data_IF_465088270466
#
_entry.id   IF_465088270466
#
_cell.length_a   1.000
_cell.length_b   1.000
_cell.length_c   1.000
_cell.angle_alpha   90.00
_cell.angle_beta   90.00
_cell.angle_gamma   90.00
#
_symmetry.space_group_name_H-M   'P 1'
#
loop_
_entity.id
_entity.type
_entity.pdbx_description
1 polymer ?
#
# COMPACT_ATOMS: atom_id res chain seq x y z
N UNK A 1 33.03 25.47 -4.46
CA UNK A 1 33.63 24.44 -4.33
C UNK A 1 32.86 23.49 -5.28
N UNK A 2 33.31 23.03 -6.50
CA UNK A 2 32.17 21.83 -7.24
C UNK A 2 32.31 20.48 -6.58
N UNK A 3 31.40 19.93 -6.62
CA UNK A 3 31.22 18.83 -6.05
C UNK A 3 31.44 17.88 -7.11
N UNK A 4 32.54 16.96 -7.35
CA UNK A 4 33.04 15.78 -7.99
C UNK A 4 32.00 15.17 -8.14
N UNK A 5 31.45 14.85 -9.05
CA UNK A 5 30.43 13.76 -9.56
C UNK A 5 30.92 12.42 -8.91
N UNK A 6 29.76 11.57 -8.49
CA UNK A 6 30.07 10.05 -8.10
C UNK A 6 30.57 8.94 -8.59
N UNK A 7 30.62 8.85 -10.10
CA UNK A 7 30.76 8.45 -10.72
C UNK A 7 32.50 9.07 -11.37
N UNK A 8 32.72 10.22 -11.12
CA UNK A 8 34.33 10.39 -11.46
C UNK A 8 34.75 10.22 -10.23
N UNK A 9 34.57 10.27 -9.04
CA UNK A 9 35.13 10.14 -7.86
C UNK A 9 35.18 8.39 -7.89
N UNK A 10 34.53 7.64 -8.24
CA UNK A 10 34.85 6.02 -8.53
C UNK A 10 35.85 6.10 -9.34
N UNK A 11 36.34 6.64 -10.62
CA UNK A 11 37.12 6.40 -11.43
C UNK A 11 38.33 6.68 -10.86
N UNK A 12 38.12 8.50 -10.09
CA UNK A 12 39.77 8.76 -9.47
C UNK A 12 39.95 7.01 -8.19
N UNK A 13 39.45 6.90 -7.64
CA UNK A 13 39.66 5.36 -6.67
C UNK A 13 39.96 4.30 -7.46
N UNK A 14 39.96 4.16 -8.63
CA UNK A 14 40.28 3.16 -9.79
C UNK A 14 41.61 3.31 -9.63
N UNK A 15 41.63 4.66 -10.52
CA UNK A 15 43.08 4.95 -10.71
C UNK A 15 44.43 4.77 -9.75
N UNK A 16 43.47 5.43 -9.03
CA UNK A 16 44.58 5.62 -7.45
C UNK A 16 44.95 3.88 -7.01
N UNK A 17 44.31 3.13 -7.20
CA UNK A 17 44.37 1.52 -7.12
C UNK A 17 45.16 1.09 -8.33
N UNK A 18 45.09 1.24 -9.15
CA UNK A 18 46.09 0.83 -10.14
C UNK A 18 47.34 1.18 -10.18
N UNK A 19 47.52 2.71 -9.44
CA UNK A 19 48.95 3.33 -8.91
C UNK A 19 49.40 2.72 -7.88
N UNK A 20 48.52 2.32 -6.91
CA UNK A 20 49.11 1.83 -5.51
C UNK A 20 49.56 -0.09 -6.29
N UNK A 21 49.00 -0.31 -7.02
CA UNK A 21 49.37 -1.86 -7.87
C UNK A 21 50.88 -1.78 -8.45
N UNK A 22 50.73 -0.72 -9.33
CA UNK A 22 52.35 -0.49 -10.10
C UNK A 22 53.31 -0.13 -9.49
N UNK A 23 52.92 0.52 -8.21
CA UNK A 23 53.82 0.91 -7.77
C UNK A 23 54.43 -0.02 -6.45
N UNK A 24 54.11 -0.88 -5.88
CA UNK A 24 53.90 -2.60 -5.10
C UNK A 24 54.69 -3.31 -6.34
N UNK A 25 54.38 -3.50 -7.51
CA UNK A 25 55.19 -4.22 -8.83
C UNK A 25 56.37 -3.90 -8.59
N UNK A 26 56.96 -2.54 -8.78
CA UNK A 26 57.72 -1.65 -8.84
C UNK A 26 58.59 -2.25 -7.39
N UNK A 27 58.68 -2.44 -6.56
CA UNK A 27 59.16 -2.90 -5.26
C UNK A 27 58.99 -1.52 -4.56
N UNK A 28 58.11 -0.74 -4.47
CA UNK A 28 57.57 0.40 -3.36
C UNK A 28 57.21 -0.21 -1.93
N UNK A 29 57.35 -0.23 -1.05
CA UNK A 29 57.11 -0.24 0.05
C UNK A 29 55.52 0.19 0.50
N UNK A 30 54.65 -1.09 0.66
CA UNK A 30 53.46 -0.53 1.23
C UNK A 30 53.13 -0.25 2.73
N UNK A 31 52.80 1.09 2.88
CA UNK A 31 52.59 1.63 3.90
C UNK A 31 51.56 0.92 5.17
N UNK A 32 51.14 0.99 6.29
CA UNK A 32 50.85 -0.16 7.55
C UNK A 32 49.41 0.06 7.08
N UNK A 33 48.83 1.29 6.66
CA UNK A 33 47.69 1.91 6.62
C UNK A 33 47.06 1.41 4.99
N UNK A 34 48.06 0.74 4.07
CA UNK A 34 47.66 0.57 2.56
C UNK A 34 47.58 -1.07 2.70
N UNK A 35 48.31 -1.28 3.59
CA UNK A 35 48.71 -3.47 4.26
C UNK A 35 47.22 -3.58 4.79
N UNK A 36 46.45 -3.09 6.11
CA UNK A 36 45.47 -2.93 6.40
C UNK A 36 44.26 -2.42 5.54
N UNK A 37 43.89 -1.35 4.46
CA UNK A 37 42.94 -1.64 3.22
C UNK A 37 43.01 -3.12 2.39
N UNK A 38 44.33 -3.87 1.92
CA UNK A 38 44.27 -4.76 1.09
C UNK A 38 44.06 -5.71 1.77
N UNK A 39 44.46 -5.98 3.37
CA UNK A 39 43.65 -7.29 4.39
C UNK A 39 42.60 -7.15 4.57
N UNK A 40 41.57 -6.05 4.14
CA UNK A 40 39.76 -5.86 4.74
C UNK A 40 39.92 -6.31 3.63
N UNK A 41 40.26 -5.72 2.35
CA UNK A 41 39.57 -6.25 0.85
C UNK A 41 39.82 -7.66 0.89
N UNK A 42 40.86 -8.27 1.08
CA UNK A 42 41.38 -9.67 1.11
C UNK A 42 40.34 -10.48 2.20
N UNK A 43 39.79 -10.03 3.34
CA UNK A 43 38.96 -10.81 4.30
C UNK A 43 37.35 -10.32 3.83
N UNK A 44 37.06 -9.68 2.51
CA UNK A 44 35.55 -9.16 2.91
C UNK A 44 35.40 -9.65 1.24
N UNK A 45 35.16 -11.21 1.24
CA UNK A 45 34.05 -11.97 0.91
C UNK A 45 33.36 -12.54 1.52
N UNK A 46 32.17 -12.01 2.06
CA UNK A 46 31.27 -11.86 2.11
C UNK A 46 30.14 -11.22 3.86
N UNK A 47 30.97 -10.09 3.69
CA UNK A 47 30.04 -9.17 4.80
C UNK A 47 29.49 -7.97 4.52
N UNK A 48 28.46 -7.16 4.67
CA UNK A 48 27.27 -6.17 4.36
C UNK A 48 28.16 -4.73 4.66
N UNK A 49 28.94 -4.01 3.54
CA UNK A 49 29.86 -2.63 3.49
C UNK A 49 31.00 -2.78 3.77
N UNK A 50 31.76 -2.09 3.30
CA UNK A 50 32.74 -0.99 3.46
C UNK A 50 33.48 -0.96 4.93
N UNK A 51 34.31 -1.85 5.81
CA UNK A 51 34.92 -1.78 6.91
C UNK A 51 35.37 -0.34 7.57
N UNK A 52 35.62 0.89 6.56
CA UNK A 52 36.25 1.46 7.02
C UNK A 52 35.62 3.32 5.84
N UNK A 53 34.56 4.11 6.62
CA UNK A 53 34.55 4.94 5.84
C UNK A 53 34.85 6.10 5.96
N UNK A 54 34.96 7.71 4.65
CA UNK A 54 35.60 8.52 4.87
C UNK A 54 35.12 9.69 5.45
N UNK A 55 33.79 9.71 5.76
CA UNK A 55 33.30 10.89 6.37
C UNK A 55 31.50 10.30 6.52
N UNK A 56 31.05 11.39 7.39
CA UNK A 56 29.55 11.08 7.69
C UNK A 56 28.42 10.84 7.07
N UNK A 57 28.85 11.42 5.95
CA UNK A 57 27.90 11.21 4.28
C UNK A 57 27.95 9.61 4.28
N UNK A 58 28.45 9.02 3.60
CA UNK A 58 29.02 7.77 3.59
C UNK A 58 29.01 6.44 4.94
N UNK A 59 28.86 7.25 6.06
CA UNK A 59 28.69 6.40 6.98
C UNK A 59 27.12 6.44 7.44
N UNK A 60 26.48 7.33 7.31
CA UNK A 60 25.03 8.03 7.17
C UNK A 60 24.05 6.81 6.50
N UNK A 61 24.81 7.04 5.01
CA UNK A 61 24.83 5.70 3.37
C UNK A 61 24.92 4.28 4.37
N UNK A 62 25.87 3.93 5.10
CA UNK A 62 26.19 2.51 5.11
C UNK A 62 25.05 2.23 6.30
N UNK A 63 24.91 3.38 7.29
CA UNK A 63 23.95 3.02 8.04
C UNK A 63 22.77 2.50 8.01
N UNK A 64 22.13 3.37 6.83
CA UNK A 64 21.05 3.73 6.67
C UNK A 64 20.11 4.56 7.24
N UNK A 65 20.61 5.58 7.58
CA UNK A 65 20.14 6.65 8.42
C UNK A 65 20.48 7.75 7.60
N UNK A 66 19.86 9.33 8.36
CA UNK A 66 20.15 10.30 7.60
C UNK A 66 21.07 10.96 8.11
N UNK A 67 22.35 11.93 7.53
CA UNK A 67 23.18 12.38 8.32
C UNK A 67 23.20 13.64 9.11
N UNK A 68 21.86 14.14 9.52
CA UNK A 68 21.49 14.69 10.58
C UNK A 68 21.10 13.68 12.07
N UNK A 69 20.70 12.43 11.69
CA UNK A 69 20.85 11.61 12.63
C UNK A 69 22.36 11.60 13.28
N UNK A 70 23.43 11.46 12.05
CA UNK A 70 24.16 10.93 13.20
C UNK A 70 25.03 11.93 13.39
N UNK A 71 25.07 13.41 12.77
CA UNK A 71 25.11 14.49 13.65
C UNK A 71 24.50 14.61 15.12
N UNK A 72 23.65 13.97 15.21
CA UNK A 72 22.94 14.03 16.62
C UNK A 72 23.71 13.38 17.39
N UNK A 73 23.83 12.21 17.20
CA UNK A 73 24.72 10.99 17.84
C UNK A 73 26.40 11.06 17.93
N UNK A 74 26.40 12.15 17.38
CA UNK A 74 27.97 12.46 17.48
C UNK A 74 28.24 13.42 18.57
N UNK A 75 27.27 13.49 19.39
CA UNK A 75 26.67 14.69 20.37
C UNK A 75 26.91 14.09 21.65
N UNK A 76 26.81 12.41 21.83
CA UNK A 76 26.88 11.60 22.67
C UNK A 76 28.64 11.59 22.78
N UNK A 77 28.72 11.54 24.70
CA UNK A 77 29.99 11.29 24.80
C UNK A 77 31.20 9.75 24.66
N UNK A 78 30.28 9.03 24.47
CA UNK A 78 31.28 7.75 24.05
C UNK A 78 30.50 7.63 22.53
N UNK A 79 30.60 8.61 21.72
CA UNK A 79 30.12 8.38 20.11
C UNK A 79 31.70 8.01 19.96
N UNK A 80 31.80 7.34 18.60
CA UNK A 80 32.91 6.52 18.12
C UNK A 80 33.49 8.03 17.42
N UNK A 81 34.81 7.88 17.81
CA UNK A 81 35.39 9.06 17.34
C UNK A 81 36.15 8.68 15.70
N UNK A 82 36.56 9.78 14.41
CA UNK A 82 37.50 9.03 13.51
C UNK A 82 38.75 8.62 14.30
N UNK A 83 39.49 7.90 13.50
CA UNK A 83 40.58 7.02 14.06
C UNK A 83 41.59 7.99 13.72
N UNK A 84 42.99 7.66 13.52
CA UNK A 84 44.02 8.91 13.71
C UNK A 84 44.24 9.33 11.87
N UNK A 85 43.72 8.26 11.02
CA UNK A 85 43.90 8.73 9.59
C UNK A 85 42.65 9.22 9.40
N UNK A 86 41.30 9.98 9.99
CA UNK A 86 40.67 10.62 10.02
C UNK A 86 39.14 9.29 8.98
N UNK A 87 39.78 8.40 9.39
CA UNK A 87 38.23 7.20 8.87
C UNK A 87 37.74 6.46 10.09
N UNK A 88 36.45 6.98 9.79
CA UNK A 88 35.28 6.35 10.36
C UNK A 88 35.02 4.85 10.69
N UNK A 89 35.29 3.73 11.41
CA UNK A 89 34.97 2.25 11.54
C UNK A 89 33.19 2.00 11.81
N UNK A 90 33.17 1.54 10.59
CA UNK A 90 31.56 1.30 10.50
C UNK A 90 31.21 0.19 11.54
N UNK A 91 32.25 -0.57 12.29
CA UNK A 91 31.44 -1.68 13.23
C UNK A 91 31.82 -1.18 14.63
N UNK A 92 32.46 -0.12 14.87
CA UNK A 92 32.33 0.58 16.25
C UNK A 92 30.98 1.61 16.40
N UNK A 93 30.47 1.62 15.21
CA UNK A 93 29.35 2.86 14.75
C UNK A 93 28.11 1.63 15.14
N UNK A 94 28.06 0.81 14.50
CA UNK A 94 27.22 -0.33 14.44
C UNK A 94 26.88 -1.02 16.06
N UNK A 95 27.85 -1.31 16.83
CA UNK A 95 28.42 -1.49 18.04
C UNK A 95 27.98 -0.78 19.29
N UNK A 96 28.11 0.86 18.77
CA UNK A 96 27.65 1.83 19.73
C UNK A 96 26.31 2.28 19.75
N UNK A 97 25.04 1.87 18.06
CA UNK A 97 24.32 1.66 18.32
C UNK A 97 23.53 0.99 18.79
N UNK A 98 23.71 -0.74 18.64
CA UNK A 98 23.24 -1.47 19.54
C UNK A 98 23.56 -1.37 21.00
N UNK A 99 24.73 -0.82 21.58
CA UNK A 99 24.50 -0.53 22.87
C UNK A 99 23.23 0.87 23.71
N UNK A 100 23.16 1.70 22.70
CA UNK A 100 22.38 2.66 22.96
C UNK A 100 20.80 2.21 22.32
N UNK A 101 20.43 1.76 21.57
CA UNK A 101 19.26 1.18 21.12
C UNK A 101 19.08 2.22 19.92
N UNK A 102 19.84 2.80 19.23
CA UNK A 102 19.49 3.08 18.29
C UNK A 102 19.55 2.76 17.31
N UNK A 103 18.40 2.74 16.60
CA UNK A 103 18.04 1.57 15.75
C UNK A 103 18.17 2.70 13.95
N UNK A 104 19.01 2.18 13.21
CA UNK A 104 19.69 2.34 11.92
C UNK A 104 17.80 2.16 11.07
N UNK A 105 18.41 2.38 9.62
CA UNK A 105 17.20 2.15 8.95
C UNK A 105 17.23 0.79 8.58
N UNK A 106 16.37 -0.35 9.55
CA UNK A 106 16.00 -1.28 9.00
C UNK A 106 14.87 -0.78 7.98
N UNK A 107 14.40 -1.29 7.29
CA UNK A 107 12.97 -1.27 7.11
C UNK A 107 12.22 -1.78 7.04
N UNK A 108 12.08 -1.00 8.40
CA UNK A 108 10.41 -0.70 8.64
C UNK A 108 9.72 -0.27 7.63
N UNK A 109 8.66 -0.80 6.83
CA UNK A 109 7.67 -0.24 6.11
C UNK A 109 6.95 0.40 6.93
N UNK A 110 7.50 1.93 6.57
CA UNK A 110 6.72 3.15 7.44
C UNK A 110 5.63 2.80 7.70
N UNK A 111 5.26 2.75 8.95
CA UNK A 111 3.71 2.36 9.32
C UNK A 111 2.51 3.33 9.05
N UNK A 112 3.03 4.66 8.63
CA UNK A 112 2.40 5.29 7.89
C UNK A 112 2.37 4.99 6.49
N UNK A 113 2.99 4.72 6.09
CA UNK A 113 2.90 4.21 4.40
C UNK A 113 1.95 2.66 4.21
N UNK A 114 2.10 1.99 5.11
CA UNK A 114 1.04 1.14 5.19
C UNK A 114 -0.51 1.47 5.71
N UNK A 115 -0.26 2.33 6.45
CA UNK A 115 -1.92 2.82 7.26
C UNK A 115 -2.53 4.17 5.67
N UNK A 116 -1.57 4.73 4.76
CA UNK A 116 -1.90 5.13 3.76
C UNK A 116 -1.91 4.19 2.67
N UNK A 117 -1.37 3.37 2.42
CA UNK A 117 -2.15 2.06 1.46
C UNK A 117 -3.81 2.03 2.08
N UNK A 118 -3.78 1.29 3.64
CA UNK A 118 -4.68 0.31 3.40
C UNK A 118 -6.48 2.10 3.57
N UNK A 119 -5.67 3.45 3.47
CA UNK A 119 -6.49 4.03 3.45
C UNK A 119 -7.20 4.07 1.81
N UNK A 120 -6.33 4.19 1.29
CA UNK A 120 -6.57 4.50 -0.37
C UNK A 120 -7.06 3.29 -0.62
N UNK A 121 -6.93 2.11 -0.02
CA UNK A 121 -7.96 0.95 -0.39
C UNK A 121 -8.96 1.12 -0.60
N UNK A 122 -9.33 1.66 0.97
CA UNK A 122 -11.06 2.14 1.35
C UNK A 122 -11.80 2.92 0.39
N UNK A 123 -11.42 4.20 0.42
CA UNK A 123 -11.40 5.11 -0.39
C UNK A 123 -11.70 4.96 -1.67
N UNK A 124 -11.15 3.93 -2.26
CA UNK A 124 -10.97 3.00 -3.76
C UNK A 124 -12.73 2.25 -3.70
N UNK A 125 -12.84 1.52 -2.76
CA UNK A 125 -14.01 0.77 -2.47
C UNK A 125 -15.26 1.90 -2.30
N UNK A 126 -15.08 2.47 -1.33
CA UNK A 126 -16.10 3.42 -1.04
C UNK A 126 -16.71 4.15 -2.76
N UNK A 127 -15.68 5.05 -3.72
CA UNK A 127 -16.12 5.72 -4.89
C UNK A 127 -16.55 4.17 -5.74
N UNK A 128 -15.78 2.77 -5.68
CA UNK A 128 -16.93 1.92 -6.69
C UNK A 128 -18.12 1.34 -6.10
N UNK A 129 -18.64 1.54 -4.82
CA UNK A 129 -19.64 1.05 -4.42
C UNK A 129 -21.32 2.41 -4.70
N UNK A 130 -19.94 3.57 -4.56
CA UNK A 130 -21.04 4.90 -4.99
C UNK A 130 -21.14 5.09 -6.77
N UNK A 131 -20.09 4.60 -7.30
CA UNK A 131 -20.22 4.32 -8.81
C UNK A 131 -21.60 3.05 -9.14
N UNK A 132 -21.24 2.21 -8.69
CA UNK A 132 -22.22 0.85 -8.69
C UNK A 132 -24.00 1.49 -8.78
N UNK A 133 -24.13 2.22 -7.57
CA UNK A 133 -25.40 2.83 -6.75
C UNK A 133 -25.64 4.20 -8.21
N UNK A 134 -25.01 4.89 -8.70
CA UNK A 134 -24.99 5.82 -9.63
C UNK A 134 -25.11 5.09 -11.21
N UNK A 135 -25.05 3.70 -11.42
CA UNK A 135 -24.88 2.96 -12.62
C UNK A 135 -26.44 2.03 -12.41
N UNK A 136 -27.44 2.36 -11.29
CA UNK A 136 -28.38 1.69 -11.36
C UNK A 136 -28.31 -0.17 -11.00
N UNK A 137 -26.97 -0.41 -10.12
CA UNK A 137 -26.36 -1.67 -10.23
C UNK A 137 -27.14 -2.11 -8.40
N UNK A 138 -27.41 -1.09 -7.93
CA UNK A 138 -28.12 -1.40 -6.85
C UNK A 138 -29.01 -0.70 -6.01
N UNK A 139 -30.03 -1.15 -5.33
CA UNK A 139 -31.31 -0.76 -5.40
C UNK A 139 -31.49 -0.51 -3.65
N UNK A 140 -32.15 0.26 -3.00
CA UNK A 140 -32.58 0.49 -1.34
C UNK A 140 -32.98 -1.24 -0.87
N UNK A 141 -33.17 -1.39 0.07
CA UNK A 141 -33.88 -2.31 -0.04
C UNK A 141 -35.06 -1.80 0.97
N UNK A 142 -35.26 -0.76 1.44
CA UNK A 142 -36.52 0.18 1.73
C UNK A 142 -37.01 0.72 0.74
N UNK A 143 -36.54 1.01 -0.55
CA UNK A 143 -37.34 0.94 -1.82
C UNK A 143 -38.09 -0.01 -2.46
N UNK A 144 -36.65 -1.05 -2.08
CA UNK A 144 -37.91 -2.28 -2.86
C UNK A 144 -39.15 -2.78 -2.13
N UNK A 145 -38.55 -2.39 -0.74
CA UNK A 145 -40.13 -3.16 0.37
C UNK A 145 -41.09 -2.21 0.02
N UNK A 146 -40.89 -1.14 -0.04
CA UNK A 146 -41.56 0.05 -0.33
C UNK A 146 -42.77 -0.20 -2.03
N UNK A 147 -42.40 -0.21 -2.60
CA UNK A 147 -42.48 -0.33 -4.32
C UNK A 147 -43.18 -1.88 -4.20
N UNK A 148 -42.65 -3.03 -3.63
CA UNK A 148 -43.39 -4.15 -3.29
C UNK A 148 -44.76 -4.20 -2.65
N UNK A 149 -44.32 -3.41 -1.19
CA UNK A 149 -45.78 -3.60 -0.62
C UNK A 149 -46.88 -2.54 -1.29
N UNK A 150 -46.92 -1.34 -1.75
CA UNK A 150 -47.74 -0.51 -2.52
C UNK A 150 -47.91 -1.68 -4.02
N UNK A 151 -47.50 -2.06 -4.34
CA UNK A 151 -48.09 -2.99 -6.02
C UNK A 151 -48.57 -4.05 -5.00
N UNK A 152 -48.61 -4.80 -3.72
CA UNK A 152 -49.37 -5.68 -3.60
C UNK A 152 -50.61 -5.38 -2.95
N UNK A 153 -50.57 -4.27 -2.40
CA UNK A 153 -51.82 -3.29 -1.49
C UNK A 153 -52.65 -2.91 -2.82
N UNK A 154 -52.16 -2.76 -4.07
CA UNK A 154 -53.46 -2.59 -5.23
C UNK A 154 -53.66 -3.76 -5.81
N UNK A 155 -53.01 -5.00 -5.84
CA UNK A 155 -53.09 -5.65 -6.38
C UNK A 155 -54.30 -6.38 -5.56
N UNK A 156 -54.40 -6.04 -4.06
CA UNK A 156 -55.25 -7.27 -2.90
C UNK A 156 -56.65 -5.90 -3.18
N UNK A 157 -56.57 -4.97 -2.96
CA UNK A 157 -57.32 -4.16 -3.20
C UNK A 157 -58.32 -3.83 -4.81
N UNK A 158 -57.60 -3.96 -5.60
CA UNK A 158 -58.36 -4.29 -6.78
C UNK A 158 -59.42 -6.17 -6.90
N UNK A 159 -58.84 -6.55 -6.51
CA UNK A 159 -58.96 -8.33 -5.75
C UNK A 159 -60.35 -8.10 -4.97
N UNK A 160 -60.69 -7.41 -4.19
CA UNK A 160 -61.59 -7.69 -3.12
C UNK A 160 -62.24 -6.53 -3.62
N UNK A 161 -62.22 -5.86 -4.41
CA UNK A 161 -63.20 -4.81 -5.43
C UNK A 161 -63.92 -5.93 -6.38
N UNK A 162 -63.18 -6.50 -7.12
CA UNK A 162 -63.82 -7.21 -8.14
C UNK A 162 -64.56 -8.29 -7.78
N UNK A 163 -63.93 -9.51 -6.85
CA UNK A 163 -64.39 -10.14 -6.08
C UNK A 163 -65.38 -10.37 -5.38
N UNK A 164 -65.82 -9.95 -4.76
CA UNK A 164 -66.21 -9.46 -3.66
C UNK A 164 -67.77 -8.49 -3.68
N UNK A 165 -67.43 -7.14 -4.79
CA UNK A 165 -68.45 -6.16 -4.97
C UNK A 165 -68.81 -6.47 -6.47
N UNK A 166 -68.34 -6.37 -7.79
CA UNK A 166 -68.21 -6.07 -8.84
C UNK A 166 -69.02 -7.94 -9.60
N UNK A 167 -68.03 -8.98 -9.36
CA UNK A 167 -68.72 -9.80 -9.67
C UNK A 167 -69.72 -11.29 -9.20
N UNK A 168 -70.26 -10.65 -8.00
CA UNK A 168 -71.66 -11.44 -7.29
C UNK A 168 -72.75 -10.94 -8.12
N UNK A 169 -73.05 -10.04 -8.48
CA UNK A 169 -74.05 -9.02 -8.79
C UNK A 169 -74.41 -9.74 -10.58
N UNK A 170 -72.79 -9.83 -11.35
CA UNK A 170 -72.74 -10.38 -12.77
C UNK A 170 -72.94 -11.88 -12.88
N UNK A 171 -72.59 -12.10 -11.86
CA UNK A 171 -72.13 -14.34 -12.54
C UNK A 171 -73.81 -14.85 -12.02
N UNK A 172 -75.27 -13.89 -11.24
CA UNK A 172 -75.80 -14.49 -10.73
C UNK A 172 -76.91 -14.82 -12.09
N UNK A 173 -77.41 -16.11 -11.93
CA UNK A 173 -78.18 -16.32 -13.39
C UNK A 173 -77.39 -16.47 -14.64
N UNK A 174 -76.20 -17.05 -15.11
CA UNK A 174 -75.12 -17.32 -15.17
C UNK A 174 -74.89 -18.94 -15.36
N UNK A 175 -74.82 -19.49 -16.56
CA UNK A 175 -74.20 -20.98 -16.97
C UNK A 175 -72.81 -20.96 -16.55
N UNK A 176 -72.52 -22.22 -16.16
CA UNK A 176 -70.99 -22.42 -16.05
C UNK A 176 -69.59 -22.22 -17.12
N UNK A 177 -70.08 -21.59 -18.02
CA UNK A 177 -69.05 -21.28 -19.10
C UNK A 177 -69.13 -19.89 -19.15
N UNK A 178 -70.92 -18.97 -18.94
CA UNK A 178 -70.73 -17.52 -18.72
C UNK A 178 -70.00 -16.92 -17.57
N UNK A 179 -69.86 -17.73 -16.21
CA UNK A 179 -69.27 -17.69 -14.81
C UNK A 179 -67.59 -17.68 -15.76
N UNK A 180 -67.30 -18.67 -15.79
CA UNK A 180 -65.70 -19.04 -16.16
C UNK A 180 -65.35 -17.74 -16.99
N UNK A 181 -66.01 -17.10 -18.27
CA UNK A 181 -65.60 -16.26 -18.98
C UNK A 181 -65.49 -14.76 -17.77
N UNK A 182 -66.46 -14.57 -16.90
CA UNK A 182 -66.19 -13.22 -16.37
C UNK A 182 -65.22 -13.43 -15.10
N UNK A 183 -65.11 -14.34 -14.53
CA UNK A 183 -64.05 -14.50 -13.48
C UNK A 183 -62.69 -14.59 -14.54
N UNK A 184 -62.29 -15.21 -15.41
CA UNK A 184 -61.32 -15.19 -16.29
C UNK A 184 -61.30 -13.52 -16.78
N UNK A 185 -62.13 -12.58 -17.21
CA UNK A 185 -61.25 -11.29 -17.20
C UNK A 185 -61.35 -10.56 -15.96
N UNK A 186 -61.89 -10.77 -15.09
CA UNK A 186 -61.47 -10.13 -13.45
C UNK A 186 -59.94 -10.46 -13.28
N UNK A 187 -59.83 -11.67 -13.04
CA UNK A 187 -58.17 -12.45 -13.06
C UNK A 187 -57.28 -11.31 -13.94
N UNK A 188 -57.52 -11.16 -14.94
CA UNK A 188 -56.60 -10.74 -16.10
C UNK A 188 -56.60 -9.12 -15.53
N UNK A 189 -57.52 -8.54 -15.27
CA UNK A 189 -57.27 -7.27 -15.16
C UNK A 189 -56.61 -7.13 -13.73
N UNK A 190 -56.33 -8.44 -12.80
CA UNK A 190 -55.85 -8.07 -11.42
C UNK A 190 -54.07 -8.55 -12.01
N UNK A 191 -53.93 -9.35 -12.63
CA UNK A 191 -52.63 -10.12 -13.08
C UNK A 191 -51.88 -8.49 -14.37
N UNK A 192 -52.76 -7.56 -14.73
CA UNK A 192 -52.27 -6.88 -15.39
C UNK A 192 -51.63 -5.24 -14.66
N UNK A 193 -51.98 -5.24 -12.97
CA UNK A 193 -51.59 -4.49 -12.30
C UNK A 193 -50.11 -5.04 -11.90
N UNK A 194 -50.05 -6.65 -11.64
CA UNK A 194 -48.47 -6.89 -11.39
C UNK A 194 -47.79 -7.26 -12.04
N UNK A 195 -48.02 -7.07 -13.54
CA UNK A 195 -46.91 -7.35 -14.54
C UNK A 195 -47.40 -5.20 -15.53
N UNK A 196 -47.44 -4.14 -14.65
CA UNK A 196 -47.16 -2.79 -15.01
C UNK A 196 -45.45 -3.04 -14.78
N UNK A 197 -45.15 -2.26 -16.05
CA UNK A 197 -43.69 -2.02 -15.81
C UNK A 197 -43.42 -0.57 -15.74
#
# INVERSE_FOLDING_TARGET
MDAIPPDVAKKLLNRDFANLVKRVQAGGKISRAERAMLQSLAAGAGGDGPAYVRNFVELAETLKVTRQTINGWKKFEDAPKPESNGLHDVAKWKEFMRQRGLKGGEETPDIQQALRARKLLAEVEERELRLAVKRGEFISVEQVRGDWTNLVGQATALLRRKFENELPPILSGLDATGIQEECRKAIDEVLAVLHAE
#
